data_IF_227019453841
#
_entry.id   IF_227019453841
#
_cell.length_a   1.000
_cell.length_b   1.000
_cell.length_c   1.000
_cell.angle_alpha   90.00
_cell.angle_beta   90.00
_cell.angle_gamma   90.00
#
_symmetry.space_group_name_H-M   'P 1'
#
loop_
_entity.id
_entity.type
_entity.pdbx_description
1 polymer ?
#
# COMPACT_ATOMS: atom_id res chain seq x y z
N UNK A 1 -45.94 -50.45 43.29
CA UNK A 1 -44.35 -49.98 43.41
C UNK A 1 -43.17 -50.69 43.37
N UNK A 2 -42.88 -51.70 44.23
CA UNK A 2 -42.03 -52.55 44.48
C UNK A 2 -41.50 -53.74 43.74
N UNK A 3 -42.83 -53.94 42.51
CA UNK A 3 -42.12 -54.94 41.39
C UNK A 3 -41.46 -54.08 40.36
N UNK A 4 -41.59 -52.86 40.47
CA UNK A 4 -40.87 -52.29 39.15
C UNK A 4 -39.88 -52.29 39.70
N UNK A 5 -39.27 -51.62 41.06
CA UNK A 5 -37.92 -51.70 41.21
C UNK A 5 -37.13 -53.04 41.50
N UNK A 6 -37.94 -54.23 41.82
CA UNK A 6 -37.16 -55.49 41.46
C UNK A 6 -37.04 -55.71 39.98
N UNK A 7 -37.79 -55.27 39.06
CA UNK A 7 -37.71 -55.46 37.84
C UNK A 7 -36.68 -54.84 37.13
N UNK A 8 -36.39 -53.66 37.67
CA UNK A 8 -35.39 -52.68 37.30
C UNK A 8 -33.74 -52.51 37.78
N UNK A 9 -33.82 -53.52 39.33
CA UNK A 9 -32.82 -53.99 39.66
C UNK A 9 -31.98 -55.57 39.09
N UNK A 10 -32.90 -56.38 38.78
CA UNK A 10 -32.94 -57.80 37.38
C UNK A 10 -32.11 -56.78 36.32
N UNK A 11 -32.95 -56.03 35.78
CA UNK A 11 -32.25 -55.58 34.15
C UNK A 11 -31.25 -54.67 34.15
N UNK A 12 -30.75 -54.10 35.25
CA UNK A 12 -29.69 -53.59 35.36
C UNK A 12 -28.23 -54.56 35.92
N UNK A 13 -28.94 -55.85 36.03
CA UNK A 13 -27.69 -56.99 36.37
C UNK A 13 -27.69 -57.86 35.16
N UNK A 14 -28.82 -57.72 34.48
CA UNK A 14 -28.64 -58.56 32.92
C UNK A 14 -27.58 -57.78 31.94
N UNK A 15 -27.75 -56.02 32.08
CA UNK A 15 -27.11 -55.35 31.52
C UNK A 15 -25.35 -55.47 31.90
N UNK A 16 -25.35 -55.43 33.14
CA UNK A 16 -24.48 -56.11 34.25
C UNK A 16 -23.59 -57.55 33.24
N UNK A 17 -24.22 -58.19 32.77
CA UNK A 17 -23.34 -60.08 32.49
C UNK A 17 -23.17 -59.82 30.79
N UNK A 18 -24.14 -58.51 30.35
CA UNK A 18 -23.12 -58.22 28.85
C UNK A 18 -21.70 -57.83 28.83
N UNK A 19 -21.25 -59.17 28.45
CA UNK A 19 -19.40 -58.71 28.74
C UNK A 19 -18.85 -57.94 28.51
N UNK A 20 -17.75 -56.97 28.38
CA UNK A 20 -17.05 -56.12 27.57
C UNK A 20 -16.91 -56.31 25.95
N UNK A 21 -16.46 -58.03 25.87
CA UNK A 21 -16.43 -58.60 24.47
C UNK A 21 -17.71 -58.17 23.47
N UNK A 22 -18.92 -57.87 24.13
CA UNK A 22 -20.43 -57.56 23.43
C UNK A 22 -19.91 -56.16 23.13
N UNK A 23 -19.32 -55.33 23.83
CA UNK A 23 -19.55 -53.66 23.96
C UNK A 23 -18.06 -52.90 22.91
N UNK A 24 -16.85 -53.94 23.12
CA UNK A 24 -16.12 -54.18 22.00
C UNK A 24 -15.99 -54.11 20.82
N UNK A 25 -16.98 -55.20 20.13
CA UNK A 25 -18.05 -55.36 19.03
C UNK A 25 -18.69 -54.14 18.45
N UNK A 26 -19.50 -53.67 19.29
CA UNK A 26 -19.94 -52.38 19.31
C UNK A 26 -19.65 -50.88 19.08
N UNK A 27 -18.48 -51.09 19.97
CA UNK A 27 -17.36 -50.09 19.59
C UNK A 27 -16.29 -49.52 19.07
N UNK A 28 -16.31 -50.72 17.69
CA UNK A 28 -15.20 -50.91 17.24
C UNK A 28 -15.71 -50.24 15.25
N UNK A 29 -16.82 -50.55 15.40
CA UNK A 29 -17.91 -49.91 14.36
C UNK A 29 -18.48 -48.53 14.83
N UNK A 30 -17.83 -47.97 15.70
CA UNK A 30 -18.38 -46.37 16.10
C UNK A 30 -18.27 -45.37 15.20
N UNK A 31 -19.65 -44.77 14.51
CA UNK A 31 -20.08 -44.12 14.32
C UNK A 31 -18.89 -42.63 14.09
N UNK A 32 -18.27 -42.67 15.59
CA UNK A 32 -17.93 -41.19 15.87
C UNK A 32 -16.32 -41.42 15.68
N UNK A 33 -15.48 -42.64 15.34
CA UNK A 33 -14.27 -42.78 14.99
C UNK A 33 -13.78 -42.93 13.24
N UNK A 34 -15.25 -42.85 12.77
CA UNK A 34 -15.31 -42.04 11.46
C UNK A 34 -15.30 -41.16 11.01
N UNK A 35 -16.44 -40.70 12.15
CA UNK A 35 -15.94 -38.88 12.08
C UNK A 35 -15.00 -37.85 12.63
N UNK A 36 -14.24 -38.65 13.26
CA UNK A 36 -13.36 -38.20 14.14
C UNK A 36 -12.21 -37.95 13.04
N UNK A 37 -11.84 -39.36 11.89
CA UNK A 37 -11.29 -39.16 10.79
C UNK A 37 -11.28 -38.28 9.91
N UNK A 38 -12.63 -38.38 9.32
CA UNK A 38 -13.08 -37.63 8.74
C UNK A 38 -12.97 -35.95 8.55
N UNK A 39 -13.20 -35.88 10.48
CA UNK A 39 -13.07 -34.37 10.42
C UNK A 39 -11.24 -33.80 10.42
N UNK A 40 -10.53 -34.68 10.96
CA UNK A 40 -8.80 -34.55 10.72
C UNK A 40 -8.68 -34.75 9.27
N UNK A 41 -9.74 -35.41 8.31
CA UNK A 41 -8.97 -34.98 6.76
C UNK A 41 -9.99 -33.86 6.39
N UNK A 42 -10.74 -33.40 6.60
CA UNK A 42 -11.33 -32.19 6.15
C UNK A 42 -10.33 -30.91 7.15
N UNK A 43 -9.97 -31.05 7.67
CA UNK A 43 -9.15 -29.79 8.81
C UNK A 43 -7.65 -30.07 8.02
N UNK A 44 -7.10 -31.01 7.60
CA UNK A 44 -6.06 -30.87 6.97
C UNK A 44 -6.33 -30.42 5.67
N UNK A 45 -7.20 -30.95 4.41
CA UNK A 45 -7.46 -30.21 3.47
C UNK A 45 -7.85 -28.76 3.66
N UNK A 46 -8.08 -28.07 4.41
CA UNK A 46 -8.80 -27.03 4.60
C UNK A 46 -7.12 -26.09 5.04
N UNK A 47 -6.22 -26.77 5.74
CA UNK A 47 -5.40 -25.48 5.55
C UNK A 47 -4.50 -25.77 4.75
N UNK A 48 -4.54 -27.03 3.70
CA UNK A 48 -3.77 -26.97 2.07
C UNK A 48 -4.49 -26.10 1.65
N UNK A 49 -5.59 -25.36 1.59
CA UNK A 49 -5.86 -24.62 0.47
C UNK A 49 -5.66 -23.32 1.18
N UNK A 50 -5.40 -23.31 2.36
CA UNK A 50 -5.40 -21.82 3.11
C UNK A 50 -3.75 -22.05 2.78
N UNK A 51 -2.75 -22.73 2.72
CA UNK A 51 -1.50 -22.73 2.00
C UNK A 51 -1.44 -22.69 0.23
N UNK A 52 -2.28 -23.13 -0.57
CA UNK A 52 -2.11 -22.95 -1.80
C UNK A 52 -2.80 -21.12 -2.16
N UNK A 53 -3.59 -21.05 -1.16
CA UNK A 53 -4.53 -19.29 -1.06
C UNK A 53 -3.28 -18.16 -1.00
N UNK A 54 -2.48 -18.48 0.07
CA UNK A 54 -1.39 -17.55 0.65
C UNK A 54 -0.03 -17.57 -0.04
N UNK A 55 -0.10 -18.93 -1.18
CA UNK A 55 0.76 -18.86 -2.24
C UNK A 55 0.79 -18.05 -3.09
N UNK A 56 -0.43 -18.46 -3.90
CA UNK A 56 -1.43 -16.96 -5.22
C UNK A 56 -1.50 -16.43 -4.73
N UNK A 57 -1.51 -15.49 -3.49
CA UNK A 57 -1.68 -14.22 -2.96
C UNK A 57 -0.55 -13.63 -3.61
N UNK A 58 0.77 -14.24 -3.05
CA UNK A 58 2.22 -14.04 -2.85
C UNK A 58 2.61 -13.87 -4.21
N UNK A 59 2.22 -14.76 -5.19
CA UNK A 59 2.43 -15.06 -6.85
C UNK A 59 1.96 -13.73 -7.18
N UNK A 60 0.30 -13.54 -7.24
CA UNK A 60 -0.04 -12.37 -7.54
C UNK A 60 0.35 -10.95 -7.25
N UNK A 61 1.19 -10.79 -5.60
CA UNK A 61 1.63 -9.44 -5.43
C UNK A 61 3.02 -9.20 -6.34
N UNK A 62 3.75 -10.37 -6.55
CA UNK A 62 5.13 -10.64 -7.44
C UNK A 62 4.91 -10.28 -8.68
N UNK A 63 3.52 -10.71 -9.31
CA UNK A 63 3.53 -10.15 -11.05
C UNK A 63 2.69 -8.88 -10.84
N UNK A 64 1.86 -8.34 -9.91
CA UNK A 64 1.76 -7.21 -9.89
C UNK A 64 3.19 -5.78 -9.99
N UNK A 65 3.94 -6.26 -9.12
CA UNK A 65 4.85 -5.47 -9.20
C UNK A 65 5.77 -5.33 -10.34
N UNK A 66 6.46 -6.54 -10.81
CA UNK A 66 6.41 -7.09 -12.50
C UNK A 66 6.34 -6.58 -13.43
N UNK A 67 4.73 -6.41 -13.68
CA UNK A 67 4.05 -5.99 -14.20
C UNK A 67 3.57 -4.30 -14.43
N UNK A 68 3.38 -3.91 -13.12
CA UNK A 68 3.45 -2.34 -13.28
C UNK A 68 4.29 -1.71 -12.98
N UNK A 69 5.48 -2.13 -12.58
CA UNK A 69 6.56 -0.95 -11.95
C UNK A 69 7.36 -0.81 -13.26
N UNK A 70 8.22 -2.18 -13.49
CA UNK A 70 9.68 -1.62 -14.58
C UNK A 70 9.38 -0.88 -15.91
N UNK A 71 8.21 -1.95 -16.93
CA UNK A 71 7.46 -1.18 -17.55
C UNK A 71 6.46 -0.10 -17.76
N UNK A 72 6.06 0.36 -16.62
CA UNK A 72 5.07 1.24 -16.78
C UNK A 72 6.01 2.20 -16.64
N UNK A 73 7.39 2.66 -16.01
CA UNK A 73 8.46 2.99 -15.51
C UNK A 73 9.04 3.57 -17.43
N UNK A 74 9.24 2.57 -17.68
CA UNK A 74 10.10 2.54 -18.88
C UNK A 74 9.03 3.52 -20.28
N UNK A 75 7.59 3.12 -20.25
CA UNK A 75 6.60 4.01 -20.84
C UNK A 75 6.74 5.11 -20.42
N UNK A 76 6.65 5.76 -19.64
CA UNK A 76 6.44 6.95 -18.96
C UNK A 76 7.90 7.83 -18.98
N UNK A 77 8.89 7.09 -19.39
CA UNK A 77 10.19 7.57 -19.78
C UNK A 77 10.18 7.75 -21.26
N UNK A 78 9.72 6.77 -22.17
CA UNK A 78 9.93 6.95 -23.18
C UNK A 78 8.75 7.49 -23.73
N UNK A 79 7.19 8.03 -23.17
CA UNK A 79 6.24 9.27 -23.77
C UNK A 79 6.41 10.05 -22.36
N UNK A 80 7.63 10.66 -22.10
CA UNK A 80 7.21 12.25 -21.35
C UNK A 80 6.28 13.22 -21.61
N UNK A 81 7.31 13.61 -23.23
CA UNK A 81 6.68 14.34 -23.70
C UNK A 81 4.78 14.57 -24.11
N UNK A 82 4.39 13.34 -24.10
CA UNK A 82 3.04 12.69 -24.29
C UNK A 82 2.53 13.22 -23.58
N UNK A 83 2.90 12.52 -22.10
CA UNK A 83 2.54 12.17 -21.08
C UNK A 83 2.25 14.42 -20.46
N UNK A 84 3.17 14.68 -20.36
CA UNK A 84 3.18 16.42 -19.84
C UNK A 84 2.12 16.65 -20.95
N UNK A 85 2.20 16.69 -22.19
CA UNK A 85 1.00 17.23 -22.99
C UNK A 85 -0.13 16.76 -22.60
N UNK A 86 -0.70 15.84 -22.24
CA UNK A 86 -1.71 15.10 -21.40
C UNK A 86 -2.06 15.69 -20.35
N UNK A 87 -1.03 15.84 -19.55
CA UNK A 87 -1.59 16.44 -18.24
C UNK A 87 -1.73 17.94 -18.02
N UNK A 88 -1.33 18.72 -19.27
CA UNK A 88 -1.15 20.10 -19.35
C UNK A 88 -2.40 20.48 -20.41
N UNK A 89 -2.72 19.70 -20.64
CA UNK A 89 -3.98 19.20 -21.98
C UNK A 89 -5.30 20.73 -21.71
N UNK A 90 -5.89 20.54 -20.56
CA UNK A 90 -6.65 21.73 -19.81
C UNK A 90 -6.27 22.02 -18.83
N UNK A 91 -7.11 23.47 -18.17
CA UNK A 91 -6.45 23.68 -16.63
C UNK A 91 -7.27 22.70 -15.74
N UNK A 92 -8.37 22.06 -16.20
CA UNK A 92 -9.33 20.69 -14.86
C UNK A 92 -8.23 19.74 -14.99
N UNK A 93 -7.76 19.46 -16.49
CA UNK A 93 -7.05 18.07 -16.72
C UNK A 93 -6.04 17.92 -15.70
N UNK A 94 -5.24 19.34 -15.73
CA UNK A 94 -4.00 19.79 -15.24
C UNK A 94 -4.54 19.76 -13.94
N UNK A 95 -5.55 20.59 -13.01
CA UNK A 95 -5.76 20.52 -11.56
C UNK A 95 -6.04 19.13 -11.27
N UNK A 96 -6.89 18.20 -11.81
CA UNK A 96 -7.05 17.02 -11.17
C UNK A 96 -5.65 15.91 -10.88
N UNK A 97 -4.63 16.35 -12.25
CA UNK A 97 -3.53 15.11 -11.86
C UNK A 97 -2.65 15.85 -10.99
N UNK A 98 -2.85 17.04 -11.12
CA UNK A 98 -1.66 17.62 -9.58
C UNK A 98 -2.16 17.12 -8.60
N UNK A 99 -3.58 17.74 -8.21
CA UNK A 99 -4.37 16.89 -7.06
C UNK A 99 -4.17 15.61 -6.73
N UNK A 100 -3.92 14.48 -7.85
CA UNK A 100 -3.74 12.96 -7.83
C UNK A 100 -2.16 13.11 -7.33
N UNK A 101 -1.06 13.15 -8.26
CA UNK A 101 0.01 13.75 -7.36
C UNK A 101 0.37 14.38 -6.08
N UNK A 102 0.17 15.00 -5.34
CA UNK A 102 -0.22 15.58 -4.15
C UNK A 102 -0.38 14.69 -3.25
N UNK A 103 -1.55 13.66 -3.55
CA UNK A 103 -1.98 12.32 -2.76
C UNK A 103 -0.80 11.97 -2.31
N UNK A 104 0.05 11.42 -2.89
CA UNK A 104 1.61 10.65 -2.93
C UNK A 104 2.69 11.41 -2.45
N UNK A 105 3.23 11.22 -1.20
CA UNK A 105 4.07 12.08 -0.09
C UNK A 105 5.47 12.24 -1.28
N UNK A 106 5.80 11.18 -2.19
CA UNK A 106 7.12 11.63 -3.10
C UNK A 106 6.40 12.70 -4.07
N UNK A 107 4.96 12.51 -4.50
CA UNK A 107 4.31 13.90 -5.34
C UNK A 107 4.48 14.84 -5.09
N UNK A 108 4.06 15.19 -2.98
CA UNK A 108 3.71 16.58 -2.58
C UNK A 108 4.98 17.20 -2.61
N UNK A 109 6.61 15.85 -2.45
CA UNK A 109 7.82 16.49 -1.94
C UNK A 109 7.94 16.93 -3.33
N UNK A 110 8.09 16.09 -4.46
CA UNK A 110 8.53 17.04 -6.38
C UNK A 110 7.93 18.88 -6.24
N UNK A 111 6.53 18.57 -6.00
CA UNK A 111 5.72 19.50 -6.32
C UNK A 111 5.94 20.77 -5.31
N UNK A 112 6.31 20.32 -4.04
CA UNK A 112 6.95 21.64 -3.63
C UNK A 112 8.11 22.17 -3.89
N UNK A 113 9.12 21.25 -3.87
CA UNK A 113 10.52 21.43 -4.71
C UNK A 113 10.67 22.51 -6.09
N UNK A 114 9.50 22.23 -6.90
CA UNK A 114 9.72 22.76 -8.06
C UNK A 114 9.19 24.03 -8.00
N UNK A 115 7.88 24.38 -7.23
CA UNK A 115 7.17 25.56 -6.48
C UNK A 115 8.15 26.40 -6.22
N UNK A 116 9.29 26.55 -5.25
CA UNK A 116 10.17 26.50 -4.02
C UNK A 116 11.47 27.32 -5.01
N UNK A 117 11.50 26.29 -6.02
CA UNK A 117 12.38 27.24 -6.85
C UNK A 117 12.41 27.86 -7.91
N UNK A 118 11.33 28.03 -8.53
CA UNK A 118 10.17 29.00 -8.77
C UNK A 118 10.23 30.23 -8.36
N UNK A 119 9.93 30.22 -6.96
CA UNK A 119 9.78 31.21 -5.79
C UNK A 119 11.38 31.96 -6.10
N UNK A 120 12.59 31.38 -5.50
CA UNK A 120 13.46 31.98 -5.59
C UNK A 120 14.01 32.16 -6.53
N UNK A 121 13.96 31.68 -8.15
CA UNK A 121 14.51 32.11 -8.90
C UNK A 121 13.90 33.12 -9.53
N UNK A 122 12.14 33.87 -9.33
CA UNK A 122 11.48 34.52 -9.54
C UNK A 122 12.00 35.71 -9.02
N UNK A 123 12.35 35.50 -7.45
CA UNK A 123 12.67 36.53 -6.72
C UNK A 123 14.10 37.41 -6.74
N UNK A 124 14.63 36.42 -6.54
CA UNK A 124 16.12 36.82 -7.21
C UNK A 124 16.26 37.45 -8.53
N UNK A 125 15.26 37.07 -9.72
CA UNK A 125 15.36 38.09 -11.08
C UNK A 125 14.42 39.29 -11.14
N UNK A 126 13.81 39.46 -10.06
CA UNK A 126 13.13 40.82 -9.63
C UNK A 126 14.39 41.86 -8.93
N UNK A 127 15.16 40.74 -7.85
CA UNK A 127 15.67 41.55 -7.20
C UNK A 127 17.07 42.22 -8.04
N UNK A 128 17.83 41.26 -8.55
CA UNK A 128 18.36 41.95 -9.80
C UNK A 128 18.40 43.05 -10.68
N UNK A 129 16.84 42.53 -11.47
CA UNK A 129 16.04 43.65 -12.37
C UNK A 129 15.89 45.06 -11.79
N UNK A 130 15.49 45.53 -10.05
CA UNK A 130 15.79 46.47 -9.43
C UNK A 130 16.77 47.01 -9.16
N UNK A 131 18.06 45.86 -8.93
CA UNK A 131 19.51 46.60 -8.34
C UNK A 131 20.06 47.22 -9.79
N UNK A 132 19.72 46.23 -11.03
CA UNK A 132 19.98 47.23 -12.39
C UNK A 132 19.62 48.28 -12.80
N UNK A 133 18.23 48.61 -12.75
CA UNK A 133 17.94 49.66 -12.40
C UNK A 133 17.97 50.65 -11.72
N UNK A 134 18.46 50.64 -10.49
CA UNK A 134 19.13 51.64 -10.26
C UNK A 134 20.53 51.95 -10.01
N UNK A 135 21.86 51.05 -10.18
CA UNK A 135 22.90 51.52 -10.76
C UNK A 135 22.81 51.70 -11.72
N UNK A 136 21.88 52.14 -12.95
CA UNK A 136 22.00 53.13 -13.97
C UNK A 136 21.53 53.82 -13.85
N UNK A 137 20.71 54.38 -12.34
CA UNK A 137 19.87 55.63 -12.45
C UNK A 137 20.91 56.91 -11.26
N UNK A 138 21.65 55.89 -10.24
CA UNK A 138 22.14 56.71 -9.34
C UNK A 138 23.93 55.94 -9.21
N UNK A 139 25.47 57.06 -9.88
CA UNK A 139 26.50 56.71 -10.06
C UNK A 139 26.84 55.88 -8.47
N UNK A 140 26.50 56.57 -7.79
CA UNK A 140 26.76 55.63 -5.89
C UNK A 140 25.91 55.02 -5.48
N UNK A 141 25.04 53.91 -5.97
CA UNK A 141 24.21 53.35 -5.85
C UNK A 141 24.76 52.43 -5.09
N UNK A 142 24.43 52.24 -3.73
CA UNK A 142 24.68 50.78 -2.81
C UNK A 142 23.64 50.37 -2.30
N UNK A 143 23.05 48.89 -2.27
CA UNK A 143 22.06 47.94 -1.53
C UNK A 143 21.90 48.41 -0.17
N UNK A 144 22.71 48.60 0.63
CA UNK A 144 23.14 48.82 1.90
C UNK A 144 22.61 49.72 2.41
N UNK A 145 23.10 50.99 1.73
CA UNK A 145 22.72 52.34 1.63
C UNK A 145 21.04 52.87 1.39
N UNK A 146 20.35 51.52 0.97
CA UNK A 146 18.73 51.79 0.47
C UNK A 146 18.51 50.82 1.40
N UNK A 147 18.69 50.33 2.04
CA UNK A 147 18.11 49.32 2.92
C UNK A 147 17.41 47.77 2.41
N UNK A 148 18.12 47.41 0.83
CA UNK A 148 18.16 46.56 0.29
C UNK A 148 18.48 45.29 0.59
N UNK A 149 17.54 44.09 0.75
CA UNK A 149 18.79 43.39 0.54
C UNK A 149 19.47 42.78 -0.23
N UNK A 150 21.08 42.07 0.26
CA UNK A 150 21.89 42.14 -0.93
C UNK A 150 21.47 40.96 -1.94
N UNK A 151 21.71 40.83 -3.16
CA UNK A 151 21.27 39.80 -3.82
C UNK A 151 22.31 38.35 -3.65
N UNK A 152 21.69 37.01 -3.38
CA UNK A 152 22.77 36.05 -3.33
C UNK A 152 22.83 35.71 -4.67
N UNK A 153 24.45 35.57 -4.34
CA UNK A 153 25.42 35.12 -5.49
C UNK A 153 25.15 33.49 -6.19
N UNK A 154 24.42 32.89 -5.18
CA UNK A 154 24.49 31.48 -5.53
C UNK A 154 22.89 31.33 -6.48
N UNK A 155 22.99 30.76 -7.26
CA UNK A 155 21.81 30.58 -8.54
C UNK A 155 21.05 29.40 -7.59
N UNK A 156 19.74 29.56 -7.70
CA UNK A 156 18.75 28.55 -7.47
C UNK A 156 18.83 27.13 -8.12
N UNK A 157 19.34 26.03 -7.62
CA UNK A 157 19.67 24.96 -8.85
C UNK A 157 18.18 24.28 -9.00
N UNK A 158 17.81 24.01 -10.06
CA UNK A 158 16.77 23.35 -10.47
C UNK A 158 17.12 21.95 -9.57
N UNK A 159 15.23 21.14 -9.20
CA UNK A 159 15.55 19.96 -8.61
C UNK A 159 15.83 18.55 -9.43
N UNK A 160 15.15 19.47 -11.09
CA UNK A 160 15.29 18.18 -12.16
C UNK A 160 16.51 18.78 -12.82
N UNK A 161 17.15 17.71 -13.92
CA UNK A 161 17.92 17.68 -14.94
C UNK A 161 16.94 18.86 -16.31
N UNK A 162 17.63 20.01 -16.42
CA UNK A 162 16.81 21.10 -17.73
C UNK A 162 17.87 20.32 -18.94
N UNK A 163 16.67 19.52 -19.70
CA UNK A 163 17.56 18.81 -21.25
C UNK A 163 17.50 19.88 -22.31
#
# INVERSE_FOLDING_TARGET
MEELWVKMTLKLKEMGEVGPETLEKLAEDSPSLQLEEKLKGVEAHNRELQDLIARQLDELANLSVIAGGPRAKQWVGENLEEMARVITSTPEVTMEDFKFIYREEQGKEMITQIGSYGFMSDQKRDQEATHAILAKRFQDFNAESYGLAPISDEEPTPPFPLE
#
